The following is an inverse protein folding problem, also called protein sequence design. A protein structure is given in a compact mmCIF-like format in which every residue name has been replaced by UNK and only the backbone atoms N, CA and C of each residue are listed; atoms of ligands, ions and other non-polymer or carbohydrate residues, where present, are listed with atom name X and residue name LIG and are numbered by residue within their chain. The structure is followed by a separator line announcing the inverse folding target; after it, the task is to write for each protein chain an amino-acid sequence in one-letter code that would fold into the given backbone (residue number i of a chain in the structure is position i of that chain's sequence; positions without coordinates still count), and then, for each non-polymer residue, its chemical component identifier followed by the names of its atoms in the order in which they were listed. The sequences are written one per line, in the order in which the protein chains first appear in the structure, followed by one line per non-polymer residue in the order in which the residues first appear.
data_IF_067093337838
#
_entry.id   IF_067093337838
#
_cell.length_a   1.000
_cell.length_b   1.000
_cell.length_c   1.000
_cell.angle_alpha   90.00
_cell.angle_beta   90.00
_cell.angle_gamma   90.00
#
_symmetry.space_group_name_H-M   'P 1'
#
loop_
_entity.id
_entity.type
_entity.pdbx_description
1 polymer ?
#
# COMPACT_ATOMS: atom_id res chain seq x y z
N UNK A 1 5.56 10.23 -12.91
CA UNK A 1 4.85 9.02 -12.36
C UNK A 1 5.00 8.26 -11.34
N UNK A 2 4.08 8.52 -10.44
CA UNK A 2 4.64 8.15 -8.77
C UNK A 2 3.06 8.08 -7.83
N UNK A 3 2.86 6.88 -7.13
CA UNK A 3 1.46 6.61 -7.12
C UNK A 3 1.65 6.40 -5.29
N UNK A 4 0.23 6.62 -4.77
CA UNK A 4 -0.18 6.98 -3.42
C UNK A 4 -1.83 6.38 -2.94
N UNK A 5 -1.65 5.99 -1.81
CA UNK A 5 -2.99 5.69 -0.87
C UNK A 5 -2.69 6.27 0.42
N UNK A 6 -4.32 6.46 1.43
CA UNK A 6 -4.41 7.18 3.33
C UNK A 6 -5.20 6.37 3.91
N UNK A 7 -4.74 6.43 5.06
CA UNK A 7 -5.21 5.68 6.25
C UNK A 7 -4.93 6.74 7.35
N UNK A 8 -5.75 6.93 8.45
CA UNK A 8 -5.70 8.24 9.56
C UNK A 8 -6.65 7.49 11.30
N UNK A 9 -5.38 7.96 12.27
CA UNK A 9 -5.82 7.10 12.99
C UNK A 9 -5.37 8.41 14.39
N UNK A 10 -6.46 8.54 15.56
CA UNK A 10 -5.72 9.66 16.43
C UNK A 10 -5.36 8.31 17.83
N UNK A 11 -4.48 9.09 18.55
CA UNK A 11 -4.05 8.50 20.08
C UNK A 11 -4.28 9.59 20.95
N UNK A 12 -3.88 9.29 22.58
CA UNK A 12 -5.05 10.01 23.80
C UNK A 12 -4.27 10.93 23.51
N UNK A 13 -3.95 12.24 23.25
CA UNK A 13 -3.73 13.56 23.22
C UNK A 13 -4.22 14.29 22.14
N UNK A 14 -5.43 15.06 22.41
CA UNK A 14 -6.06 16.15 21.68
C UNK A 14 -5.67 16.50 20.31
N UNK A 15 -4.77 15.60 19.10
CA UNK A 15 -4.79 15.80 18.18
C UNK A 15 -5.14 14.31 17.17
N UNK A 16 -5.94 14.89 16.19
CA UNK A 16 -6.44 13.39 15.20
C UNK A 16 -5.75 13.84 13.97
N UNK A 17 -5.40 12.41 13.22
CA UNK A 17 -4.44 12.03 12.33
C UNK A 17 -4.42 11.85 10.58
N UNK A 18 -4.15 12.71 9.85
CA UNK A 18 -4.58 12.76 8.24
C UNK A 18 -3.51 14.08 7.39
N UNK A 19 -2.42 14.59 6.55
CA UNK A 19 -1.59 13.76 5.33
C UNK A 19 -2.14 12.63 4.13
N UNK A 20 -1.13 13.01 2.63
CA UNK A 20 -1.23 12.06 1.58
C UNK A 20 0.65 12.84 1.49
N UNK A 21 0.87 12.13 0.14
CA UNK A 21 1.64 12.21 -0.98
C UNK A 21 1.93 12.52 -2.10
N UNK A 22 2.35 13.67 -2.16
CA UNK A 22 2.09 14.63 -3.35
C UNK A 22 3.46 14.84 -4.97
N UNK A 23 3.76 14.78 -5.87
CA UNK A 23 4.35 15.36 -6.65
C UNK A 23 5.29 16.47 -6.70
N UNK A 24 6.68 16.24 -6.28
CA UNK A 24 6.89 17.91 -6.51
C UNK A 24 7.61 18.64 -7.99
N UNK A 25 6.72 19.44 -8.20
CA UNK A 25 6.89 20.53 -9.44
C UNK A 25 6.52 21.66 -8.61
N UNK A 26 7.34 22.01 -8.21
CA UNK A 26 7.14 23.50 -7.50
C UNK A 26 6.55 23.38 -5.62
N UNK A 27 7.35 24.66 -5.07
CA UNK A 27 6.81 24.34 -3.24
C UNK A 27 5.70 23.44 -2.78
N UNK A 28 5.76 23.70 -1.13
CA UNK A 28 6.08 23.71 -0.43
C UNK A 28 4.78 22.58 0.46
N UNK A 29 5.84 22.17 1.65
CA UNK A 29 4.49 21.69 2.76
C UNK A 29 4.01 20.08 2.91
N UNK A 30 3.64 19.20 3.40
CA UNK A 30 3.53 17.97 4.35
C UNK A 30 4.44 16.64 3.17
N UNK A 31 5.12 15.69 3.89
CA UNK A 31 5.13 15.07 5.06
C UNK A 31 3.83 14.21 5.45
N UNK A 32 3.43 13.31 5.37
CA UNK A 32 4.00 11.98 5.35
C UNK A 32 3.42 10.76 4.33
N UNK A 33 4.34 9.80 3.64
CA UNK A 33 3.66 8.77 3.58
C UNK A 33 4.40 7.70 3.59
N UNK A 34 4.40 6.24 3.34
CA UNK A 34 5.43 5.42 3.80
C UNK A 34 5.24 4.18 3.24
N UNK A 35 4.27 3.50 2.66
CA UNK A 35 3.45 2.16 2.63
C UNK A 35 4.22 2.51 0.62
N UNK A 36 5.05 1.02 0.51
CA UNK A 36 5.43 0.79 -0.67
C UNK A 36 4.57 -0.63 -0.88
N UNK A 37 3.50 -0.73 -1.66
CA UNK A 37 2.98 -1.99 -2.25
C UNK A 37 3.60 -2.14 -3.72
N UNK A 38 3.83 -3.28 -3.85
CA UNK A 38 4.29 -3.35 -4.95
C UNK A 38 2.72 -4.24 -5.59
N UNK A 39 2.44 -3.96 -7.06
CA UNK A 39 1.20 -4.51 -7.69
C UNK A 39 1.18 -4.84 -9.05
N UNK A 40 0.55 -4.93 -9.60
CA UNK A 40 1.01 -5.61 -11.00
C UNK A 40 1.49 -4.40 -11.63
N UNK A 41 2.86 -4.72 -12.24
CA UNK A 41 3.44 -3.81 -13.50
C UNK A 41 5.04 -3.89 -13.57
N UNK A 42 5.32 -3.94 -14.82
CA UNK A 42 6.70 -4.23 -15.32
C UNK A 42 7.22 -2.75 -14.92
N UNK A 43 6.88 -1.84 -15.11
CA UNK A 43 7.01 -0.28 -14.61
C UNK A 43 7.36 -0.02 -13.01
N UNK A 44 6.48 -0.88 -12.32
CA UNK A 44 6.93 -0.96 -10.68
C UNK A 44 8.34 -0.87 -10.48
N UNK A 45 8.96 -2.05 -11.25
CA UNK A 45 10.30 -1.96 -11.03
C UNK A 45 11.51 -0.82 -11.57
N UNK A 46 10.74 -0.13 -12.35
CA UNK A 46 11.36 1.32 -12.55
C UNK A 46 11.29 2.53 -11.62
N UNK A 47 9.94 2.36 -11.21
CA UNK A 47 9.96 3.24 -10.08
C UNK A 47 10.36 2.91 -8.65
N UNK A 48 10.00 1.88 -7.98
CA UNK A 48 10.75 1.65 -6.89
C UNK A 48 11.59 1.80 -5.99
N UNK A 49 12.55 1.45 -6.51
CA UNK A 49 14.43 1.80 -6.59
C UNK A 49 14.59 3.39 -6.36
N UNK A 50 13.87 3.57 -6.97
CA UNK A 50 14.00 5.62 -7.12
C UNK A 50 12.53 5.96 -5.83
N UNK A 51 12.02 5.21 -5.30
CA UNK A 51 11.33 5.90 -4.40
C UNK A 51 12.07 5.27 -2.88
N UNK A 52 12.65 4.48 -2.39
CA UNK A 52 13.41 4.52 -1.79
C UNK A 52 14.86 4.68 -1.40
N UNK A 53 15.23 5.13 -2.41
CA UNK A 53 16.71 6.14 -2.43
C UNK A 53 16.17 7.76 -2.46
N UNK A 54 15.06 7.92 -2.11
CA UNK A 54 14.44 9.58 -1.86
C UNK A 54 13.51 9.70 -0.65
N UNK A 55 13.19 8.51 0.23
CA UNK A 55 12.51 8.44 1.06
C UNK A 55 12.89 9.43 2.23
N UNK A 56 12.41 9.86 3.25
CA UNK A 56 13.25 10.59 4.18
C UNK A 56 12.44 9.88 5.90
N UNK A 57 11.51 9.00 5.15
CA UNK A 57 11.29 8.20 6.19
C UNK A 57 11.13 7.12 6.41
N UNK A 58 10.72 5.74 7.04
CA UNK A 58 10.96 4.63 7.13
C UNK A 58 9.92 3.73 6.31
N UNK A 59 10.73 3.09 4.98
CA UNK A 59 9.70 2.25 4.64
C UNK A 59 8.91 1.48 5.25
N UNK A 60 7.04 0.89 5.07
CA UNK A 60 6.40 0.22 5.34
C UNK A 60 6.37 -0.89 4.18
N UNK A 61 7.06 -1.90 3.63
CA UNK A 61 6.76 -2.82 2.54
C UNK A 61 5.23 -3.33 2.98
N UNK A 62 4.64 -4.09 1.82
CA UNK A 62 3.11 -4.38 2.27
C UNK A 62 3.03 -5.24 0.50
N UNK A 63 2.70 -6.59 1.02
CA UNK A 63 2.33 -7.57 0.16
C UNK A 63 1.23 -7.17 -0.74
N UNK A 64 1.00 -7.60 -1.80
CA UNK A 64 -0.25 -7.34 -2.20
C UNK A 64 -0.78 -8.52 -3.55
N UNK A 65 0.00 -9.85 -3.25
CA UNK A 65 0.12 -10.54 -4.23
C UNK A 65 1.13 -10.09 -5.62
N UNK A 66 1.88 -10.85 -6.54
CA UNK A 66 2.08 -10.72 -7.63
C UNK A 66 0.52 -9.97 -8.84
N UNK A 67 -0.04 -11.35 -9.00
CA UNK A 67 -1.16 -10.85 -10.17
C UNK A 67 -2.18 -10.30 -10.01
N UNK A 68 -2.61 -10.18 -8.45
CA UNK A 68 -4.27 -9.18 -7.78
C UNK A 68 -4.93 -10.46 -8.19
N UNK A 69 -4.85 -11.67 -7.91
CA UNK A 69 -6.13 -12.91 -8.13
C UNK A 69 -6.79 -12.82 -6.81
N UNK A 70 -7.90 -13.20 -6.50
CA UNK A 70 -9.08 -13.73 -5.89
C UNK A 70 -8.59 -14.83 -5.16
N UNK A 71 -7.55 -14.88 -4.15
CA UNK A 71 -7.04 -15.50 -3.02
C UNK A 71 -7.54 -16.63 -2.71
N UNK A 72 -8.62 -16.61 -2.13
CA UNK A 72 -9.83 -17.17 -1.63
C UNK A 72 -10.35 -18.31 -2.94
N UNK A 73 -10.13 -18.26 -3.79
CA UNK A 73 -10.60 -19.67 -5.27
C UNK A 73 -9.05 -20.92 -5.32
N UNK A 74 -7.42 -19.74 -4.65
CA UNK A 74 -6.33 -20.37 -4.87
C UNK A 74 -6.13 -21.86 -4.68
N UNK A 75 -5.05 -22.44 -4.74
CA UNK A 75 -4.89 -23.41 -3.90
C UNK A 75 -3.58 -22.86 -2.89
N UNK A 76 -3.34 -23.86 -1.57
CA UNK A 76 -1.85 -23.24 -1.18
C UNK A 76 -0.55 -23.08 -1.65
N UNK A 77 -0.47 -24.13 -3.01
CA UNK A 77 0.65 -24.06 -3.90
C UNK A 77 0.64 -22.27 -4.84
N UNK A 78 -0.50 -22.47 -5.40
CA UNK A 78 -0.76 -21.04 -6.40
C UNK A 78 -0.62 -19.82 -5.16
N UNK A 79 -1.44 -19.82 -3.95
CA UNK A 79 -1.19 -18.64 -3.21
C UNK A 79 -0.47 -18.27 -2.80
N UNK A 80 0.76 -19.62 -2.22
CA UNK A 80 2.60 -19.22 -2.25
C UNK A 80 3.25 -18.99 -3.26
N UNK A 81 3.32 -18.98 -4.04
CA UNK A 81 3.57 -18.87 -5.53
C UNK A 81 3.42 -17.48 -5.92
N UNK A 82 2.65 -16.93 -5.77
CA UNK A 82 2.02 -15.38 -5.80
C UNK A 82 2.26 -14.42 -4.72
N UNK A 83 2.98 -15.22 -3.28
CA UNK A 83 3.38 -14.14 -2.46
C UNK A 83 4.84 -14.42 -2.82
N UNK A 84 5.12 -15.48 -3.31
CA UNK A 84 6.75 -15.66 -3.70
C UNK A 84 7.62 -14.76 -4.99
N UNK A 85 6.91 -14.46 -5.39
CA UNK A 85 7.05 -13.50 -6.77
C UNK A 85 7.30 -12.21 -6.40
N UNK A 86 6.29 -11.60 -5.70
CA UNK A 86 6.64 -10.32 -4.70
C UNK A 86 7.23 -10.35 -4.04
N UNK A 87 7.75 -11.67 -3.33
CA UNK A 87 8.68 -11.17 -2.08
C UNK A 87 10.18 -11.09 -2.49
N UNK A 88 10.37 -11.74 -3.51
CA UNK A 88 11.72 -12.09 -4.70
C UNK A 88 11.69 -10.78 -5.48
N UNK A 89 10.90 -10.02 -5.66
CA UNK A 89 10.85 -8.64 -5.74
C UNK A 89 11.36 -7.82 -4.89
N UNK A 90 10.53 -7.39 -4.23
CA UNK A 90 11.22 -6.76 -2.61
C UNK A 90 12.58 -7.21 -2.21
N UNK A 91 13.31 -8.41 -2.10
CA UNK A 91 14.27 -8.88 -1.45
C UNK A 91 15.07 -8.02 -2.73
N UNK A 92 15.15 -8.16 -3.64
CA UNK A 92 15.64 -8.02 -5.23
C UNK A 92 15.45 -5.97 -5.10
N UNK A 93 14.61 -5.73 -5.50
CA UNK A 93 14.64 -4.14 -5.51
C UNK A 93 15.28 -3.29 -4.47
N UNK A 94 14.85 -3.91 -3.09
CA UNK A 94 14.92 -3.30 -1.58
C UNK A 94 15.55 -3.74 -0.69
N UNK A 95 16.02 -4.61 -0.95
CA UNK A 95 16.59 -5.91 0.59
C UNK A 95 16.02 -6.34 0.94
N UNK A 96 14.64 -6.68 1.22
CA UNK A 96 13.75 -6.36 2.51
C UNK A 96 12.63 -7.46 2.01
N UNK A 97 12.08 -8.53 2.92
CA UNK A 97 10.92 -9.29 2.50
C UNK A 97 9.68 -8.91 3.48
N UNK A 98 8.68 -7.93 3.14
CA UNK A 98 7.59 -7.95 3.81
C UNK A 98 6.83 -8.44 4.91
N UNK A 99 6.37 -8.19 6.50
CA UNK A 99 6.06 -8.93 7.52
C UNK A 99 4.62 -8.52 7.37
N UNK A 100 4.18 -7.81 6.31
CA UNK A 100 2.36 -7.10 6.70
C UNK A 100 2.02 -7.82 5.18
N UNK A 101 0.52 -7.72 4.84
CA UNK A 101 -0.26 -8.35 3.38
C UNK A 101 -1.57 -7.65 3.84
N UNK A 102 -2.05 -7.19 2.06
CA UNK A 102 -3.09 -6.61 1.79
C UNK A 102 -3.65 -7.79 0.99
N UNK A 103 -4.97 -8.02 1.05
CA UNK A 103 -5.26 -8.64 0.10
C UNK A 103 -6.17 -8.34 -0.85
N UNK A 104 -5.98 -8.61 -2.09
CA UNK A 104 -6.81 -8.49 -3.26
C UNK A 104 -8.31 -8.61 -3.18
N UNK A 105 -8.93 -7.40 -3.32
CA UNK A 105 -10.57 -7.19 -3.14
C UNK A 105 -11.31 -8.14 -1.23
N UNK A 106 -9.58 -7.74 -0.74
CA UNK A 106 -10.60 -7.90 0.69
C UNK A 106 -10.51 -9.30 1.20
N UNK A 107 -10.23 -10.16 0.38
CA UNK A 107 -10.53 -11.62 0.17
C UNK A 107 -9.75 -12.78 0.87
N UNK A 108 -10.09 -13.25 2.16
CA UNK A 108 -8.79 -14.11 2.55
C UNK A 108 -9.75 -15.30 2.90
N UNK A 109 -9.12 -16.42 3.52
CA UNK A 109 -9.84 -17.52 3.85
C UNK A 109 -9.19 -18.13 4.62
N UNK A 110 -8.94 -19.77 5.38
CA UNK A 110 -8.32 -20.30 6.21
C UNK A 110 -6.83 -20.99 4.98
N UNK A 111 -6.74 -21.01 3.93
CA UNK A 111 -5.94 -21.47 3.61
C UNK A 111 -5.30 -20.25 2.93
N UNK A 112 -5.53 -18.95 2.49
CA UNK A 112 -4.78 -17.86 2.51
C UNK A 112 -4.23 -17.44 4.02
N UNK A 113 -4.55 -17.35 5.59
CA UNK A 113 -4.11 -17.71 6.69
C UNK A 113 -3.22 -18.29 7.00
N UNK A 114 -3.23 -19.22 6.38
CA UNK A 114 -2.26 -20.82 6.29
C UNK A 114 -1.28 -20.33 6.14
N UNK A 115 -0.88 -19.92 4.75
CA UNK A 115 -0.01 -19.77 3.63
C UNK A 115 1.11 -18.36 4.15
N UNK A 116 -0.04 -17.30 4.73
CA UNK A 116 0.42 -16.50 5.56
C UNK A 116 1.27 -15.94 6.23
N UNK A 117 0.63 -17.35 7.27
CA UNK A 117 1.48 -18.10 9.05
C UNK A 117 3.20 -18.79 8.38
N UNK A 118 3.03 -19.23 7.25
CA UNK A 118 3.92 -20.42 6.95
C UNK A 118 4.86 -19.95 6.20
N UNK A 119 4.85 -18.48 5.13
CA UNK A 119 5.84 -17.31 5.45
C UNK A 119 5.87 -16.60 5.89
N UNK A 120 5.37 -16.92 7.69
CA UNK A 120 6.15 -15.49 8.18
C UNK A 120 5.57 -14.31 8.34
N UNK A 121 4.40 -13.70 7.57
CA UNK A 121 3.64 -12.86 7.77
C UNK A 121 2.85 -12.76 9.33
N UNK A 122 3.28 -11.41 9.73
CA UNK A 122 2.66 -10.84 11.56
C UNK A 122 1.28 -10.63 11.26
N UNK A 123 0.39 -10.22 9.70
CA UNK A 123 -1.22 -9.93 9.68
C UNK A 123 -1.41 -9.53 8.33
N UNK A 124 -2.65 -9.49 8.52
CA UNK A 124 -3.42 -8.63 6.87
C UNK A 124 -4.16 -7.27 7.45
N UNK A 125 -3.68 -6.44 6.64
CA UNK A 125 -4.23 -5.01 6.67
C UNK A 125 -5.46 -4.86 5.64
N UNK A 126 -6.51 -4.30 6.34
CA UNK A 126 -7.69 -4.27 5.73
C UNK A 126 -8.25 -2.83 5.74
N UNK A 127 -9.38 -2.49 5.24
CA UNK A 127 -9.78 -0.70 5.36
C UNK A 127 -11.11 -0.81 6.23
N UNK A 128 -11.24 0.22 7.03
CA UNK A 128 -12.88 0.58 7.34
C UNK A 128 -13.31 1.73 6.95
N UNK A 129 -12.85 1.71 5.80
CA UNK A 129 -13.86 2.89 4.78
C UNK A 129 -13.25 2.72 3.07
N UNK A 130 -14.26 2.87 2.23
CA UNK A 130 -13.72 2.65 0.79
C UNK A 130 -14.66 3.91 -0.24
N UNK A 131 -13.07 4.27 -0.84
CA UNK A 131 -13.77 5.86 -1.41
C UNK A 131 -14.35 5.37 -2.80
N UNK A 132 -14.70 3.94 -3.04
CA UNK A 132 -15.32 3.42 -4.43
C UNK A 132 -14.18 3.72 -5.69
N UNK A 133 -13.21 4.26 -5.71
CA UNK A 133 -12.60 4.98 -7.07
C UNK A 133 -12.78 4.16 -7.63
N UNK A 134 -12.05 2.39 -7.40
CA UNK A 134 -11.86 1.20 -8.06
C UNK A 134 -12.88 0.40 -8.96
N UNK A 135 -14.37 1.24 -8.69
CA UNK A 135 -15.75 0.34 -8.99
C UNK A 135 -15.49 0.55 -10.43
N UNK A 136 -16.21 0.01 -11.18
CA UNK A 136 -16.45 0.16 -12.70
C UNK A 136 -17.34 1.25 -13.47
N UNK A 137 -18.18 1.80 -11.89
CA UNK A 137 -18.62 3.06 -11.99
C UNK A 137 -18.06 3.62 -11.13
N UNK A 138 -17.15 4.52 -10.94
CA UNK A 138 -17.17 5.00 -9.15
C UNK A 138 -17.92 6.49 -9.61
N UNK A 139 -18.02 6.70 -7.94
CA UNK A 139 -17.97 8.02 -8.03
C UNK A 139 -17.66 9.25 -8.25
N UNK A 140 -18.12 10.58 -8.70
CA UNK A 140 -17.09 11.69 -9.04
C UNK A 140 -16.43 11.77 -7.92
N UNK A 141 -15.11 12.61 -8.29
CA UNK A 141 -14.23 13.27 -7.54
C UNK A 141 -14.86 13.98 -6.88
N UNK A 142 -15.96 14.82 -6.24
CA UNK A 142 -16.68 15.44 -5.59
C UNK A 142 -17.64 14.60 -5.07
N UNK A 143 -18.13 13.51 -5.09
CA UNK A 143 -18.51 12.54 -4.08
C UNK A 143 -17.91 12.13 -3.74
N UNK A 144 -16.42 11.61 -4.07
CA UNK A 144 -15.51 10.78 -3.01
C UNK A 144 -14.79 12.26 -1.81
N UNK A 145 -14.80 13.35 -2.48
CA UNK A 145 -14.02 14.42 -1.65
C UNK A 145 -15.00 14.80 -0.65
N UNK A 146 -16.36 14.72 -0.67
CA UNK A 146 -17.34 14.82 0.26
C UNK A 146 -17.53 13.75 1.06
N UNK A 147 -17.74 12.43 0.73
CA UNK A 147 -17.48 11.24 1.82
C UNK A 147 -16.51 11.18 2.94
N UNK A 148 -15.06 11.92 2.69
CA UNK A 148 -14.25 12.04 3.42
C UNK A 148 -14.85 13.30 4.95
N UNK A 149 -15.60 14.15 4.18
CA UNK A 149 -16.22 14.71 5.84
C UNK A 149 -17.01 13.70 6.75
N UNK A 150 -17.40 12.92 6.19
CA UNK A 150 -18.09 12.16 7.48
C UNK A 150 -17.42 10.92 7.98
N UNK A 151 -16.24 10.16 7.55
CA UNK A 151 -15.60 9.51 8.11
C UNK A 151 -15.26 9.77 9.75
N UNK A 152 -15.17 8.33 10.69
CA UNK A 152 -14.70 8.81 11.39
C UNK A 152 -13.34 9.42 11.77
N UNK A 153 -13.10 9.93 13.19
CA UNK A 153 -11.93 10.59 13.37
C UNK A 153 -10.49 9.29 13.75
N UNK A 154 -10.49 8.24 13.49
CA UNK A 154 -9.97 7.04 13.15
C UNK A 154 -10.49 6.50 11.89
N UNK A 155 -10.11 6.24 11.16
CA UNK A 155 -10.33 6.02 9.70
C UNK A 155 -9.36 4.84 8.82
N UNK A 156 -9.32 4.03 8.21
CA UNK A 156 -8.06 3.31 7.24
C UNK A 156 -8.85 3.61 6.09
N UNK A 157 -8.20 4.04 4.73
CA UNK A 157 -9.56 4.01 3.61
C UNK A 157 -8.87 3.86 2.69
N UNK A 158 -9.39 2.90 1.56
CA UNK A 158 -9.15 2.21 0.54
C UNK A 158 -8.86 3.23 -0.67
N UNK A 159 -8.69 4.01 -1.15
CA UNK A 159 -7.81 4.63 -2.24
C UNK A 159 -7.20 3.88 -3.78
N UNK A 160 -7.11 3.74 -5.03
CA UNK A 160 -6.12 3.30 -5.46
C UNK A 160 -5.32 4.57 -6.58
N UNK A 161 -3.90 4.25 -6.03
CA UNK A 161 -3.13 5.40 -7.12
C UNK A 161 -3.10 5.01 -8.39
N UNK A 162 -3.64 3.92 -9.31
CA UNK A 162 -3.56 3.60 -10.48
C UNK A 162 -4.71 4.44 -10.91
N UNK A 163 -5.71 5.12 -10.54
CA UNK A 163 -6.84 6.24 -10.51
C UNK A 163 -6.13 7.08 -10.88
N UNK A 164 -5.98 8.42 -11.89
CA UNK A 164 -5.63 9.10 -12.42
C UNK A 164 -6.13 10.67 -11.49
N UNK A 165 -7.44 10.69 -11.59
CA UNK A 165 -8.65 11.46 -10.69
C UNK A 165 -8.22 11.46 -9.17
N UNK A 166 -8.21 10.30 -8.91
CA UNK A 166 -7.99 9.94 -7.21
C UNK A 166 -6.31 10.71 -6.73
N UNK A 167 -5.60 11.03 -7.21
CA UNK A 167 -4.20 11.00 -7.52
C UNK A 167 -4.26 12.51 -7.59
N UNK A 168 -5.05 13.21 -8.48
CA UNK A 168 -4.94 14.97 -9.18
C UNK A 168 -5.85 15.59 -8.34
N UNK A 169 -6.93 14.95 -8.44
CA UNK A 169 -8.13 15.81 -7.96
C UNK A 169 -8.82 15.27 -6.56
N UNK A 170 -9.39 14.17 -5.88
CA UNK A 170 -9.59 13.82 -4.69
C UNK A 170 -8.64 14.16 -3.56
N UNK A 171 -7.19 13.27 -3.94
CA UNK A 171 -6.19 13.32 -2.53
C UNK A 171 -5.78 14.70 -2.31
N UNK A 172 -5.46 15.87 -3.56
CA UNK A 172 -5.66 17.57 -3.14
C UNK A 172 -6.23 18.37 -2.22
N UNK A 173 -7.63 17.94 -2.62
CA UNK A 173 -8.56 18.39 -2.12
C UNK A 173 -9.03 17.93 -0.56
N UNK A 174 -8.78 16.62 -0.83
CA UNK A 174 -9.17 16.11 0.87
C UNK A 174 -7.86 15.95 1.96
N UNK A 175 -6.71 16.26 1.63
CA UNK A 175 -5.53 17.28 2.57
C UNK A 175 -6.22 18.17 3.45
N UNK A 176 -6.78 19.13 2.72
CA UNK A 176 -6.87 20.80 3.57
C UNK A 176 -8.49 19.98 4.41
N UNK A 177 -9.46 18.92 3.91
CA UNK A 177 -10.92 19.08 4.87
C UNK A 177 -10.75 18.24 5.87
N UNK A 178 -9.49 17.50 5.92
CA UNK A 178 -9.11 16.91 7.01
C UNK A 178 -8.46 16.91 7.89
N UNK A 179 -7.30 17.78 8.07
CA UNK A 179 -6.95 19.04 8.36
C UNK A 179 -7.51 19.83 9.43
N UNK A 180 -8.54 20.36 8.20
CA UNK A 180 -9.21 21.45 9.49
C UNK A 180 -10.45 21.13 10.02
N UNK A 181 -10.87 19.97 9.82
CA UNK A 181 -11.46 18.41 10.50
C UNK A 181 -10.59 18.18 11.92
N UNK A 182 -8.94 18.74 12.27
CA UNK A 182 -8.04 18.27 12.53
C UNK A 182 -7.22 17.45 12.74
N UNK A 183 -7.57 16.91 11.22
CA UNK A 183 -5.99 15.69 11.07
C UNK A 183 -4.75 15.87 10.66
N UNK A 184 -3.76 15.11 11.70
CA UNK A 184 -2.19 15.13 10.78
C UNK A 184 -1.88 13.43 10.51
N UNK A 185 -1.50 12.78 9.34
CA UNK A 185 -1.78 11.03 9.23
C UNK A 185 -0.26 10.57 10.10
N UNK A 186 -0.92 9.59 10.22
CA UNK A 186 0.01 8.11 10.50
C UNK A 186 0.03 7.14 9.39
N UNK A 187 1.91 6.72 9.65
CA UNK A 187 1.78 5.32 8.44
C UNK A 187 0.62 4.23 8.90
N UNK A 188 0.58 3.09 8.67
CA UNK A 188 0.05 1.38 8.84
C UNK A 188 0.63 1.73 10.16
N UNK A 189 1.50 0.68 10.60
CA UNK A 189 2.42 0.91 11.58
C UNK A 189 1.71 2.04 12.91
N UNK A 190 2.39 2.86 12.68
CA UNK A 190 1.74 4.15 13.90
C UNK A 190 0.21 4.27 14.12
N UNK A 191 -0.26 4.05 12.66
CA UNK A 191 -2.56 4.22 12.77
C UNK A 191 -2.69 2.74 13.81
N UNK A 192 -1.99 1.75 13.54
CA UNK A 192 -2.62 0.20 14.18
C UNK A 192 -1.04 -0.21 15.66
N UNK A 193 -0.46 0.32 15.61
CA UNK A 193 0.71 0.29 16.77
C UNK A 193 1.18 -0.88 16.65
N UNK A 194 1.64 -0.93 15.42
CA UNK A 194 2.89 -2.05 14.66
C UNK A 194 4.47 -2.11 15.31
N UNK A 195 4.67 -1.71 16.27
CA UNK A 195 6.20 -1.14 16.98
C UNK A 195 6.36 0.27 15.87
N UNK A 196 7.73 0.57 16.00
CA UNK A 196 8.39 1.93 15.50
C UNK A 196 9.37 1.98 14.63
N UNK A 197 10.30 0.09 15.02
CA UNK A 197 11.23 0.01 14.27
C UNK A 197 11.19 -0.82 13.36
N UNK A 198 11.39 -0.82 11.80
CA UNK A 198 11.82 -1.07 10.45
C UNK A 198 11.47 -2.60 10.47
N UNK A 199 12.18 -3.23 11.42
CA UNK A 199 12.37 -4.88 11.50
C UNK A 199 11.15 -4.86 12.42
N UNK A 200 10.10 -4.23 12.81
CA UNK A 200 8.87 -4.72 13.28
C UNK A 200 7.97 -4.79 11.82
N UNK A 201 8.20 -4.82 10.65
CA UNK A 201 7.69 -4.27 9.65
C UNK A 201 8.13 -5.34 8.35
N UNK A 202 9.36 -5.53 8.41
CA UNK A 202 10.21 -6.11 7.24
C UNK A 202 11.38 -7.00 8.00
N UNK A 203 11.34 -8.28 7.33
CA UNK A 203 12.86 -9.09 7.43
C UNK A 203 13.72 -7.89 6.43
N UNK A 204 15.69 -7.40 7.20
CA UNK A 204 16.75 -7.48 6.02
C UNK A 204 16.75 -8.18 5.26
N UNK A 205 16.96 -8.49 4.60
CA UNK A 205 17.80 -10.43 3.94
C UNK A 205 19.02 -9.69 2.86
N UNK A 206 19.43 -8.58 2.72
CA UNK A 206 20.43 -8.22 1.87
C UNK A 206 20.31 -6.46 1.37
N UNK A 207 21.49 -6.44 0.83
CA UNK A 207 20.92 -4.63 0.38
C UNK A 207 20.45 -4.27 -0.67
N UNK A 208 19.93 -3.27 -0.97
CA UNK A 208 19.02 -3.33 -2.21
C UNK A 208 19.80 -3.03 -3.41
N UNK A 209 19.17 -3.70 -4.22
CA UNK A 209 19.64 -4.16 -5.77
C UNK A 209 19.82 -2.97 -6.35
N UNK A 210 20.76 -3.35 -7.35
CA UNK A 210 20.86 -2.27 -8.54
C UNK A 210 20.23 -3.12 -10.23
N UNK A 211 19.25 -2.17 -11.08
CA UNK A 211 18.38 -2.70 -11.72
C UNK A 211 19.41 -3.36 -12.93
N UNK A 212 19.52 -4.77 -12.95
CA UNK A 212 19.65 -5.78 -13.75
C UNK A 212 18.62 -6.32 -15.07
N UNK A 213 19.32 -7.05 -15.89
CA UNK A 213 18.86 -7.71 -17.00
C UNK A 213 17.38 -8.33 -16.60
N UNK A 214 17.72 -9.33 -15.24
CA UNK A 214 16.58 -10.14 -14.44
C UNK A 214 15.48 -9.38 -13.96
N UNK A 215 15.68 -8.25 -13.86
CA UNK A 215 14.33 -7.41 -13.20
C UNK A 215 13.34 -7.64 -14.37
N UNK A 216 12.48 -8.56 -14.56
CA UNK A 216 11.23 -8.53 -15.71
C UNK A 216 10.34 -9.54 -15.08
N UNK A 217 9.34 -9.58 -15.68
CA UNK A 217 8.28 -10.67 -15.73
C UNK A 217 7.61 -11.14 -16.68
N UNK A 218 8.89 -11.75 -17.84
CA UNK A 218 8.32 -12.55 -18.42
C UNK A 218 8.66 -14.02 -17.52
N UNK A 219 7.55 -14.62 -17.89
CA UNK A 219 7.12 -16.52 -17.11
C UNK A 219 6.96 -16.22 -15.61
N UNK A 220 6.07 -14.87 -15.71
CA UNK A 220 5.30 -14.78 -14.42
C UNK A 220 3.90 -14.55 -14.90
N UNK A 221 2.23 -15.23 -13.86
CA UNK A 221 1.25 -14.95 -13.89
C UNK A 221 0.33 -13.49 -14.84
N UNK A 222 -0.20 -14.08 -15.68
CA UNK A 222 -1.22 -12.72 -16.08
C UNK A 222 -1.79 -11.72 -15.06
N UNK A 223 -2.57 -10.51 -14.96
CA UNK A 223 -3.65 -10.23 -13.96
C UNK A 223 -4.63 -10.85 -14.29
N UNK A 224 -5.00 -11.21 -12.69
CA UNK A 224 -6.28 -12.17 -12.44
C UNK A 224 -5.92 -13.57 -12.53
N UNK A 225 -4.79 -13.93 -12.55
CA UNK A 225 -4.31 -15.11 -13.25
C UNK A 225 -3.08 -15.93 -11.92
N UNK A 226 -3.42 -17.06 -11.81
CA UNK A 226 -2.78 -17.71 -11.14
C UNK A 226 -1.18 -18.54 -11.44
N UNK A 227 -1.30 -18.57 -12.67
CA UNK A 227 -0.35 -19.01 -13.44
C UNK A 227 -0.41 -17.93 -14.62
#
# INVERSE_FOLDING_TARGET
MATHSAIGCHSNATESYLYVLNSLAGTSFARVADALHLEHNCACFKAGASRASRARSPIFPSSHTWSHVHLNQGTYEQIAYQLELIENAMIKILGVKPLYFRPPYGEYNEVVLQVLRDRGYRGLILWSQDSGDSLGAPPSSSEIIESYRSYPDQTNVLNHETKSFTVNDVMPNVIPILKDRGFNLQTVPACLNLGSNPSDWYVSVQQPGSRDETWTCNGTPSPGNFE
#
